data_IF_418631374535
#
_entry.id   IF_418631374535
#
_cell.length_a   1.000
_cell.length_b   1.000
_cell.length_c   1.000
_cell.angle_alpha   90.00
_cell.angle_beta   90.00
_cell.angle_gamma   90.00
#
_symmetry.space_group_name_H-M   'P 1'
#
loop_
_entity.id
_entity.type
_entity.pdbx_description
1 polymer ?
#
# COMPACT_ATOMS: atom_id res chain seq x y z
N UNK A 1 10.08 -12.09 -7.53
CA UNK A 1 9.32 -12.78 -7.47
C UNK A 1 8.99 -14.39 -7.02
N UNK A 2 10.13 -15.40 -6.50
CA UNK A 2 10.14 -15.80 -5.91
C UNK A 2 9.77 -15.87 -4.22
N UNK A 3 9.00 -15.12 -4.07
CA UNK A 3 8.31 -14.34 -2.71
C UNK A 3 7.07 -14.40 -2.32
N UNK A 4 6.44 -14.67 -3.77
CA UNK A 4 4.77 -14.63 -3.90
C UNK A 4 4.10 -13.35 -3.75
N UNK A 5 4.83 -11.98 -4.27
CA UNK A 5 4.24 -11.11 -4.20
C UNK A 5 3.47 -10.53 -5.60
N UNK A 6 1.88 -10.40 -5.40
CA UNK A 6 1.44 -10.33 -6.48
C UNK A 6 1.34 -8.82 -7.47
N UNK A 7 1.89 -8.23 -6.48
CA UNK A 7 1.89 -6.70 -7.11
C UNK A 7 3.18 -6.23 -6.61
N UNK A 8 4.00 -5.21 -7.16
CA UNK A 8 5.09 -3.91 -7.46
C UNK A 8 4.72 -2.73 -7.23
N UNK A 9 4.91 -2.14 -6.54
CA UNK A 9 4.62 -1.12 -5.44
C UNK A 9 5.78 0.02 -6.27
N UNK A 10 5.64 1.27 -7.25
CA UNK A 10 7.30 1.98 -7.86
C UNK A 10 6.76 3.42 -6.92
N UNK A 11 7.82 3.88 -6.17
CA UNK A 11 7.67 4.85 -5.31
C UNK A 11 8.34 5.95 -5.68
N UNK A 12 7.24 7.26 -6.65
CA UNK A 12 7.63 8.57 -7.22
C UNK A 12 7.49 9.51 -6.03
N UNK A 13 8.08 9.07 -4.84
CA UNK A 13 7.98 10.18 -3.91
C UNK A 13 9.32 10.75 -3.78
N UNK A 14 10.15 11.44 -4.67
CA UNK A 14 11.70 12.58 -4.05
C UNK A 14 11.56 12.15 -2.74
N UNK A 15 10.78 12.74 -1.99
CA UNK A 15 11.75 12.59 -0.62
C UNK A 15 11.78 11.39 0.20
N UNK A 16 11.37 10.15 -0.47
CA UNK A 16 11.18 8.73 0.25
C UNK A 16 12.31 8.42 -0.28
N UNK A 17 13.43 7.86 0.49
CA UNK A 17 14.40 6.46 0.45
C UNK A 17 13.76 5.92 -0.58
N UNK A 18 12.90 5.72 -0.48
CA UNK A 18 12.69 4.50 -1.88
C UNK A 18 12.30 4.85 -3.15
N UNK A 19 12.31 6.42 -3.48
CA UNK A 19 12.40 6.99 -4.06
C UNK A 19 13.04 5.73 -5.88
N UNK A 20 12.47 6.21 -7.11
CA UNK A 20 12.74 5.43 -8.32
C UNK A 20 12.34 6.47 -9.20
N UNK A 21 12.98 6.89 -10.08
CA UNK A 21 12.96 7.93 -11.19
C UNK A 21 12.09 7.07 -12.36
N UNK A 22 11.60 7.45 -13.28
CA UNK A 22 10.34 7.18 -13.95
C UNK A 22 11.60 6.19 -15.17
N UNK A 23 12.80 6.23 -15.47
CA UNK A 23 13.48 5.74 -16.31
C UNK A 23 14.13 4.35 -15.95
N UNK A 24 14.10 4.23 -14.69
CA UNK A 24 14.75 2.84 -14.02
C UNK A 24 13.08 2.20 -13.47
N UNK A 25 11.76 2.97 -13.59
CA UNK A 25 10.66 2.18 -13.14
C UNK A 25 10.50 1.39 -14.03
N UNK A 26 10.32 2.35 -15.27
CA UNK A 26 10.37 1.57 -16.69
C UNK A 26 10.96 0.22 -16.94
N UNK A 27 12.26 0.44 -16.84
CA UNK A 27 13.20 -0.72 -17.04
C UNK A 27 12.91 -1.68 -16.33
N UNK A 28 12.35 -1.82 -15.18
CA UNK A 28 12.13 -2.44 -14.41
C UNK A 28 10.64 -2.83 -14.63
N UNK A 29 9.66 -2.51 -14.89
CA UNK A 29 8.46 -2.76 -15.34
C UNK A 29 8.72 -3.17 -16.89
N UNK A 30 9.15 -3.40 -17.36
CA UNK A 30 9.20 -4.09 -18.67
C UNK A 30 9.35 -5.24 -18.29
N UNK A 31 10.67 -5.66 -17.73
CA UNK A 31 11.30 -7.14 -17.11
C UNK A 31 10.08 -8.07 -15.94
N UNK A 32 9.29 -7.64 -15.51
CA UNK A 32 8.34 -8.38 -14.83
C UNK A 32 7.40 -9.31 -15.81
N UNK A 33 6.87 -10.22 -15.01
CA UNK A 33 6.01 -11.08 -15.61
C UNK A 33 4.85 -10.54 -15.90
N UNK A 34 3.71 -11.01 -16.13
CA UNK A 34 2.61 -10.09 -16.87
C UNK A 34 1.61 -10.24 -15.74
N UNK A 35 1.48 -11.15 -15.22
CA UNK A 35 0.44 -11.32 -13.96
C UNK A 35 1.01 -10.72 -12.93
N UNK A 36 2.20 -10.11 -13.08
CA UNK A 36 2.26 -9.02 -11.76
C UNK A 36 1.79 -7.36 -11.93
N UNK A 37 0.84 -7.05 -11.02
CA UNK A 37 0.85 -5.79 -10.80
C UNK A 37 1.74 -4.68 -10.90
N UNK A 38 1.25 -3.97 -11.52
CA UNK A 38 2.54 -2.37 -11.71
C UNK A 38 1.60 -1.51 -10.67
N UNK A 39 1.87 -1.41 -9.60
CA UNK A 39 1.31 0.37 -8.70
C UNK A 39 2.53 1.66 -9.15
N UNK A 40 1.78 2.55 -9.35
CA UNK A 40 2.40 3.84 -9.11
C UNK A 40 2.28 4.56 -7.82
N UNK A 41 3.15 4.98 -6.75
CA UNK A 41 2.99 5.43 -5.70
C UNK A 41 3.14 6.71 -5.34
N UNK A 42 2.24 7.50 -5.10
CA UNK A 42 2.32 8.90 -5.67
C UNK A 42 1.90 9.68 -3.80
N UNK A 43 2.50 11.01 -3.66
CA UNK A 43 1.79 12.02 -2.58
C UNK A 43 1.58 13.42 -3.33
N UNK A 44 0.28 13.70 -3.46
CA UNK A 44 0.24 15.18 -4.01
C UNK A 44 1.21 15.35 -5.26
N UNK A 45 0.96 14.82 -6.54
CA UNK A 45 1.35 14.59 -6.94
C UNK A 45 0.76 15.60 -8.42
N UNK A 46 1.38 16.15 -9.20
CA UNK A 46 0.60 16.67 -10.44
C UNK A 46 0.34 15.52 -11.39
N UNK A 47 -1.21 15.92 -11.65
CA UNK A 47 -1.85 15.03 -12.65
C UNK A 47 -1.29 14.80 -13.82
N UNK A 48 -0.24 15.34 -14.47
CA UNK A 48 0.55 15.17 -15.54
C UNK A 48 1.53 14.01 -15.34
N UNK A 49 2.64 14.43 -14.32
CA UNK A 49 3.48 13.10 -13.86
C UNK A 49 2.86 11.81 -13.45
N UNK A 50 1.59 11.94 -12.94
CA UNK A 50 1.40 10.93 -12.92
C UNK A 50 0.25 10.01 -14.13
N UNK A 51 -0.03 10.49 -15.07
CA UNK A 51 -0.21 10.11 -16.34
C UNK A 51 0.87 9.93 -17.24
N UNK A 52 2.01 10.34 -17.07
CA UNK A 52 3.32 9.97 -17.40
C UNK A 52 3.97 8.39 -16.95
N UNK A 53 3.49 8.14 -15.62
CA UNK A 53 4.60 7.21 -15.20
C UNK A 53 3.41 6.42 -15.78
N UNK A 54 2.27 5.86 -15.43
CA UNK A 54 1.18 5.59 -16.34
C UNK A 54 1.48 4.59 -17.61
N UNK A 55 1.69 5.74 -18.43
CA UNK A 55 2.36 5.45 -19.65
C UNK A 55 3.44 4.79 -19.73
N UNK A 56 4.31 5.38 -18.88
CA UNK A 56 5.96 4.95 -19.27
C UNK A 56 5.84 3.06 -19.01
N UNK A 57 5.29 3.19 -17.94
CA UNK A 57 5.77 2.06 -16.95
C UNK A 57 4.91 0.80 -17.12
N UNK A 58 3.88 1.62 -18.15
CA UNK A 58 2.38 0.40 -18.38
C UNK A 58 2.10 0.28 -16.43
N UNK A 59 1.52 1.02 -15.93
CA UNK A 59 1.06 0.90 -14.63
C UNK A 59 -0.53 0.34 -14.71
N UNK A 60 -0.64 -0.97 -13.87
CA UNK A 60 -2.04 -1.17 -13.57
C UNK A 60 -2.63 -0.15 -12.91
N UNK A 61 -2.53 0.30 -11.57
CA UNK A 61 -3.05 0.98 -10.76
C UNK A 61 -2.36 1.99 -10.25
N UNK A 62 -2.74 3.15 -9.91
CA UNK A 62 -1.90 4.02 -8.92
C UNK A 62 -2.67 4.30 -7.77
N UNK A 63 -1.90 4.66 -6.92
CA UNK A 63 -1.78 4.77 -5.22
C UNK A 63 -1.76 6.12 -5.02
N UNK A 64 -2.45 6.91 -4.46
CA UNK A 64 -2.82 8.24 -3.90
C UNK A 64 -2.41 8.33 -2.93
N UNK A 65 -1.34 8.60 -1.80
CA UNK A 65 -1.26 8.63 -0.38
C UNK A 65 -1.13 10.24 0.28
N UNK A 66 -1.00 11.16 -0.42
CA UNK A 66 -1.06 12.52 -0.08
C UNK A 66 -2.86 13.11 0.45
N UNK A 67 -3.01 14.15 0.26
CA UNK A 67 -4.24 14.55 0.58
C UNK A 67 -4.95 14.76 -0.56
N UNK A 68 -5.15 14.09 -1.42
CA UNK A 68 -5.54 14.32 -2.99
C UNK A 68 -6.83 14.14 -2.13
N UNK A 69 -8.07 14.80 -3.03
CA UNK A 69 -9.31 14.99 -2.67
C UNK A 69 -10.25 13.66 -3.38
N UNK A 70 -11.36 13.66 -3.46
CA UNK A 70 -11.96 12.77 -3.98
C UNK A 70 -12.21 13.06 -5.49
N UNK A 71 -12.27 14.19 -5.67
CA UNK A 71 -12.28 14.69 -7.04
C UNK A 71 -10.62 14.77 -7.81
N UNK A 72 -9.89 14.73 -7.11
CA UNK A 72 -8.43 14.11 -7.69
C UNK A 72 -8.44 12.81 -7.94
N UNK A 73 -8.98 12.01 -7.26
CA UNK A 73 -9.17 10.91 -7.46
C UNK A 73 -9.57 9.93 -9.04
N UNK A 74 -10.71 10.68 -9.65
CA UNK A 74 -11.56 10.83 -10.34
C UNK A 74 -10.20 10.77 -12.09
N UNK A 75 -11.06 9.94 -12.96
CA UNK A 75 -10.45 10.11 -14.72
C UNK A 75 -9.27 9.85 -14.72
N UNK A 76 -8.69 9.11 -14.15
CA UNK A 76 -7.29 8.27 -14.71
C UNK A 76 -7.34 7.31 -15.09
N UNK A 77 -6.92 6.77 -16.43
CA UNK A 77 -7.48 5.67 -17.07
C UNK A 77 -7.14 4.09 -16.51
N UNK A 78 -6.29 4.12 -15.24
CA UNK A 78 -5.80 3.07 -14.46
C UNK A 78 -6.86 3.20 -13.18
N UNK A 79 -7.03 2.36 -12.28
CA UNK A 79 -7.54 2.43 -11.12
C UNK A 79 -6.70 2.98 -10.04
N UNK A 80 -7.55 3.64 -9.19
CA UNK A 80 -7.16 4.42 -8.02
C UNK A 80 -7.06 3.62 -6.98
N UNK A 81 -6.11 4.05 -6.18
CA UNK A 81 -6.44 3.55 -4.66
C UNK A 81 -5.93 4.45 -3.81
N UNK A 82 -6.79 4.92 -2.85
CA UNK A 82 -6.60 5.96 -2.55
C UNK A 82 -6.11 5.49 -0.67
N UNK A 83 -5.08 5.85 -0.77
CA UNK A 83 -4.59 5.56 0.94
C UNK A 83 -4.51 6.57 1.73
N UNK A 84 -5.45 6.22 3.47
CA UNK A 84 -5.75 6.82 4.44
C UNK A 84 -4.90 6.67 5.69
N UNK A 85 -4.01 7.79 6.28
CA UNK A 85 -3.13 7.42 7.22
C UNK A 85 -4.57 7.47 8.73
N UNK A 86 -4.51 6.02 9.43
CA UNK A 86 -5.52 5.73 10.16
C UNK A 86 -4.99 5.99 11.59
N UNK A 87 -5.53 7.44 12.39
CA UNK A 87 -5.12 7.42 14.06
C UNK A 87 -5.86 7.25 14.93
N UNK A 88 -7.18 7.58 14.29
CA UNK A 88 -8.13 8.06 15.34
C UNK A 88 -9.58 7.81 14.39
N UNK A 89 -10.75 7.49 15.34
CA UNK A 89 -11.96 7.58 14.66
C UNK A 89 -12.18 8.77 13.83
N UNK A 90 -11.76 9.94 13.71
CA UNK A 90 -11.64 11.00 12.76
C UNK A 90 -11.35 10.77 11.89
N UNK A 91 -10.35 10.12 11.34
CA UNK A 91 -9.30 9.68 10.42
C UNK A 91 -10.07 8.65 9.39
N UNK A 92 -10.83 7.72 10.44
CA UNK A 92 -11.46 6.97 9.61
C UNK A 92 -12.92 7.17 8.67
N UNK A 93 -13.47 7.88 9.63
CA UNK A 93 -14.93 8.43 9.29
C UNK A 93 -14.36 9.36 7.74
N UNK A 94 -13.77 9.81 7.56
CA UNK A 94 -13.37 10.54 6.27
C UNK A 94 -13.36 9.14 4.86
N UNK A 95 -13.01 7.87 5.24
CA UNK A 95 -12.75 7.36 4.02
C UNK A 95 -13.73 7.13 3.20
N UNK A 96 -15.26 6.86 4.17
CA UNK A 96 -16.76 6.72 3.00
C UNK A 96 -16.69 7.62 2.13
N UNK A 97 -16.27 8.95 1.86
CA UNK A 97 -16.66 10.14 1.29
C UNK A 97 -15.50 9.50 0.14
N UNK A 98 -14.82 8.45 -0.39
CA UNK A 98 -14.28 8.23 -0.91
C UNK A 98 -14.42 6.62 -1.75
N UNK A 99 -16.08 6.91 -2.32
CA UNK A 99 -16.44 6.11 -3.01
C UNK A 99 -16.29 6.09 -4.67
N UNK A 100 -16.19 4.33 -4.88
CA UNK A 100 -15.52 4.31 -6.23
C UNK A 100 -13.81 3.95 -6.28
N UNK A 101 -13.28 4.28 -5.56
CA UNK A 101 -12.28 3.67 -5.28
C UNK A 101 -11.53 2.80 -4.55
N UNK A 102 -11.02 1.92 -4.62
CA UNK A 102 -10.22 0.75 -3.60
C UNK A 102 -9.27 1.63 -2.37
N UNK A 103 -9.76 1.38 -1.04
CA UNK A 103 -9.02 1.71 -0.13
C UNK A 103 -7.51 1.61 0.87
N UNK A 104 -6.68 1.56 0.99
CA UNK A 104 -5.96 1.59 1.45
C UNK A 104 -5.74 2.26 2.71
N UNK A 105 -5.78 1.54 3.83
CA UNK A 105 -4.82 1.92 5.44
C UNK A 105 -4.13 1.66 5.83
N UNK A 106 -2.87 2.89 5.83
CA UNK A 106 -2.01 2.68 6.64
C UNK A 106 -1.90 3.26 8.40
N UNK A 107 -1.75 1.89 8.96
CA UNK A 107 -1.91 2.21 10.63
C UNK A 107 -0.46 2.75 11.11
N UNK A 108 0.64 3.14 10.08
CA UNK A 108 1.38 3.49 10.70
C UNK A 108 1.87 4.92 10.98
N UNK A 109 2.16 4.49 12.65
CA UNK A 109 2.04 5.95 13.34
C UNK A 109 3.59 6.24 13.58
N UNK A 110 4.46 7.57 13.25
CA UNK A 110 5.57 7.88 12.90
C UNK A 110 6.50 7.96 14.49
N UNK A 111 7.02 7.45 15.53
CA UNK A 111 7.70 7.21 16.40
C UNK A 111 7.38 6.37 17.13
N UNK A 112 6.18 5.36 16.45
CA UNK A 112 6.13 3.95 17.47
C UNK A 112 7.34 3.24 17.02
N UNK A 113 8.16 3.11 17.31
CA UNK A 113 9.50 2.01 17.65
C UNK A 113 9.16 0.79 18.17
N UNK A 114 8.58 -0.05 17.43
CA UNK A 114 7.64 -1.74 18.27
C UNK A 114 8.63 -1.82 19.67
N UNK A 115 7.55 -1.84 20.62
CA UNK A 115 7.95 -1.46 22.07
C UNK A 115 7.15 -0.90 22.87
N UNK A 116 6.27 0.19 22.42
CA UNK A 116 5.77 1.31 22.84
C UNK A 116 4.41 0.77 23.75
N UNK A 117 4.16 -0.13 23.47
CA UNK A 117 2.14 -0.91 23.71
C UNK A 117 1.18 -0.34 23.38
N UNK A 118 1.44 1.15 22.39
CA UNK A 118 0.39 1.40 21.31
C UNK A 118 0.40 0.45 19.74
N UNK A 119 -0.81 -0.59 20.37
CA UNK A 119 -0.89 -1.37 19.00
C UNK A 119 -1.68 -0.48 18.16
N UNK A 120 -1.46 -0.32 16.86
CA UNK A 120 -2.80 0.21 16.51
C UNK A 120 -4.37 -0.73 16.54
N UNK A 121 -4.76 0.22 16.88
CA UNK A 121 -6.57 -0.61 16.94
C UNK A 121 -7.30 -0.55 15.93
N UNK A 122 -6.81 -2.08 15.40
CA UNK A 122 -7.90 -2.44 13.99
C UNK A 122 -8.95 -2.32 14.48
N UNK A 123 -9.67 -2.71 15.19
CA UNK A 123 -11.45 -2.47 16.03
C UNK A 123 -11.53 -0.68 15.53
N UNK A 124 -11.07 0.06 14.77
CA UNK A 124 -11.11 1.14 14.45
C UNK A 124 -11.53 1.39 12.65
N UNK A 125 -11.40 -0.15 12.27
CA UNK A 125 -11.65 -0.31 11.09
C UNK A 125 -12.85 -0.78 10.85
N UNK A 126 -13.75 -1.29 11.85
CA UNK A 126 -14.88 -1.92 11.83
C UNK A 126 -16.28 -0.90 11.62
N UNK A 127 -15.64 0.47 11.64
CA UNK A 127 -16.74 1.21 11.31
C UNK A 127 -16.90 1.71 9.21
N UNK A 128 -15.89 1.26 8.42
CA UNK A 128 -15.83 0.55 7.42
C UNK A 128 -15.89 -0.18 6.83
N UNK A 129 -16.21 -1.45 7.82
CA UNK A 129 -16.17 -2.80 7.03
C UNK A 129 -17.93 -2.62 6.26
N UNK A 130 -18.95 -1.85 6.78
CA UNK A 130 -20.84 -2.15 6.30
C UNK A 130 -20.65 -1.34 4.49
N UNK A 131 -19.26 -0.57 4.22
CA UNK A 131 -19.34 -0.19 3.17
C UNK A 131 -18.59 -1.35 1.94
N UNK A 132 -18.41 -2.92 2.31
CA UNK A 132 -18.42 -3.85 1.49
C UNK A 132 -16.96 -3.03 0.92
N UNK A 133 -16.33 -2.61 0.44
CA UNK A 133 -14.62 -2.31 -0.26
C UNK A 133 -13.61 -3.00 -0.18
N UNK A 134 -13.35 -3.34 -1.68
CA UNK A 134 -12.06 -4.04 -1.20
C UNK A 134 -11.11 -3.14 -0.04
N UNK A 135 -10.11 -3.63 1.01
CA UNK A 135 -9.69 -3.01 1.41
C UNK A 135 -8.25 -3.45 1.57
N UNK A 136 -7.24 -2.89 1.58
CA UNK A 136 -5.68 -2.91 1.19
C UNK A 136 -5.83 -2.65 2.74
N UNK A 137 -4.71 -3.36 3.52
CA UNK A 137 -3.79 -2.98 4.63
C UNK A 137 -2.66 -2.99 4.74
N UNK A 138 -2.23 -1.61 5.13
CA UNK A 138 -0.49 -1.67 4.91
C UNK A 138 -0.08 -0.88 6.61
N UNK A 139 1.23 -0.21 6.50
CA UNK A 139 1.88 0.07 7.71
C UNK A 139 2.18 -0.87 9.19
N UNK A 140 3.76 -0.47 9.49
CA UNK A 140 3.94 -1.21 10.40
C UNK A 140 3.95 -2.95 10.11
N UNK A 141 3.35 -3.46 8.85
CA UNK A 141 3.06 -4.86 8.69
C UNK A 141 4.68 -5.69 8.84
N UNK A 142 4.82 -6.95 9.79
CA UNK A 142 6.19 -7.31 9.42
C UNK A 142 5.59 -8.69 9.63
N UNK A 143 6.58 -9.76 9.27
CA UNK A 143 6.48 -11.19 9.88
C UNK A 143 5.83 -11.66 10.92
N UNK A 144 6.18 -11.06 12.02
CA UNK A 144 5.77 -11.25 13.54
C UNK A 144 4.44 -10.85 13.74
N UNK A 145 3.80 -9.64 12.66
CA UNK A 145 2.32 -9.39 12.84
C UNK A 145 1.29 -9.82 12.03
N UNK A 146 1.93 -10.21 11.04
CA UNK A 146 1.01 -9.98 9.79
C UNK A 146 -0.25 -10.94 10.01
N UNK A 147 -0.32 -12.07 10.58
CA UNK A 147 -1.11 -13.33 10.94
C UNK A 147 -2.11 -12.80 12.19
N UNK A 148 -1.91 -12.21 13.19
CA UNK A 148 -3.10 -11.44 13.75
C UNK A 148 -3.46 -9.80 12.63
N UNK A 149 -2.77 -8.95 12.58
CA UNK A 149 -3.49 -7.86 11.32
C UNK A 149 -4.81 -8.63 10.15
N UNK A 150 -3.98 -9.85 9.76
CA UNK A 150 -5.19 -10.34 8.79
C UNK A 150 -6.46 -11.39 9.90
N UNK A 151 -6.14 -11.65 10.49
CA UNK A 151 -6.94 -12.34 11.24
C UNK A 151 -8.18 -11.64 12.35
N UNK A 152 -7.44 -10.27 12.52
CA UNK A 152 -8.66 -9.15 12.94
C UNK A 152 -8.99 -8.29 11.94
N UNK A 153 -8.67 -7.84 10.89
CA UNK A 153 -8.86 -7.02 9.62
C UNK A 153 -9.80 -7.53 8.80
N UNK A 154 -9.38 -8.81 8.42
CA UNK A 154 -9.59 -9.76 7.41
C UNK A 154 -9.62 -8.94 6.06
N UNK A 155 -8.60 -8.14 5.48
CA UNK A 155 -8.31 -7.49 4.85
C UNK A 155 -8.83 -8.03 3.23
N UNK A 156 -8.95 -7.40 2.04
CA UNK A 156 -8.54 -7.68 0.59
C UNK A 156 -7.42 -8.20 0.52
N UNK A 157 -6.43 -7.59 0.93
CA UNK A 157 -5.05 -7.65 0.69
C UNK A 157 -4.20 -6.80 1.42
N UNK A 158 -2.90 -7.34 1.71
CA UNK A 158 -1.64 -5.97 2.34
C UNK A 158 -0.86 -5.97 1.59
N UNK A 159 -0.43 -4.40 1.80
CA UNK A 159 0.81 -3.99 1.60
C UNK A 159 2.03 -3.81 2.88
N UNK A 160 3.20 -4.36 2.20
CA UNK A 160 4.18 -4.20 3.10
C UNK A 160 5.48 -3.51 2.67
N UNK A 161 6.22 -2.95 2.87
CA UNK A 161 7.32 -1.72 2.58
C UNK A 161 8.85 -2.33 3.69
N UNK A 162 8.63 -1.38 4.63
CA UNK A 162 9.91 -1.26 6.13
C UNK A 162 9.90 -2.80 6.31
N UNK A 163 8.88 -3.26 6.70
CA UNK A 163 8.41 -4.95 7.28
C UNK A 163 9.56 -6.24 6.81
N UNK A 164 9.70 -5.91 5.42
CA UNK A 164 10.41 -6.99 4.42
C UNK A 164 11.91 -6.37 4.66
N UNK A 165 11.98 -4.92 5.23
CA UNK A 165 13.44 -4.39 4.56
C UNK A 165 14.56 -5.08 5.60
N UNK A 166 16.56 -5.34 5.21
CA UNK A 166 17.42 -5.23 5.43
C UNK A 166 17.91 -4.08 6.24
N UNK A 167 17.78 -3.13 5.36
CA UNK A 167 17.82 -1.35 5.51
C UNK A 167 16.89 -0.58 4.76
N UNK A 168 17.05 0.61 4.84
CA UNK A 168 15.87 1.61 4.40
C UNK A 168 16.06 1.47 2.75
N UNK A 169 14.72 0.74 1.93
CA UNK A 169 14.95 0.67 0.79
C UNK A 169 15.58 -0.46 -0.21
N UNK A 170 15.80 -1.49 0.83
CA UNK A 170 16.73 -2.87 0.60
C UNK A 170 15.74 -4.33 0.87
N UNK A 171 14.91 -4.54 -0.13
CA UNK A 171 14.23 -5.85 0.85
C UNK A 171 14.94 -7.09 0.72
N UNK A 172 14.65 -7.60 2.00
CA UNK A 172 15.46 -8.79 2.03
C UNK A 172 14.30 -10.15 1.99
N UNK A 173 15.28 -10.85 0.99
CA UNK A 173 14.46 -12.41 0.44
C UNK A 173 13.53 -13.14 1.48
N UNK A 174 14.34 -13.11 2.77
CA UNK A 174 14.35 -13.96 3.90
C UNK A 174 13.09 -13.67 4.92
N UNK A 175 13.05 -12.16 4.81
CA UNK A 175 11.46 -11.34 5.39
C UNK A 175 10.63 -11.73 4.36
N UNK A 176 11.02 -11.64 3.07
CA UNK A 176 9.95 -11.69 2.35
C UNK A 176 9.27 -12.59 2.65
N UNK A 177 9.84 -14.26 1.89
CA UNK A 177 9.26 -15.41 2.43
C UNK A 177 9.05 -15.78 3.74
N UNK A 178 9.61 -15.21 4.97
CA UNK A 178 8.20 -15.37 6.47
C UNK A 178 7.22 -14.60 6.28
N UNK A 179 7.37 -13.63 5.80
CA UNK A 179 5.65 -12.70 5.39
C UNK A 179 5.19 -13.59 4.84
N UNK A 180 5.37 -14.27 3.44
CA UNK A 180 4.02 -14.82 2.61
C UNK A 180 3.61 -15.86 3.35
N UNK A 181 4.87 -16.70 3.75
CA UNK A 181 4.53 -17.98 4.34
C UNK A 181 2.84 -17.76 5.41
N UNK A 182 3.62 -16.47 6.41
CA UNK A 182 2.64 -16.23 7.60
C UNK A 182 1.14 -15.63 6.81
N UNK A 183 1.03 -15.69 5.80
CA UNK A 183 0.16 -15.11 5.15
C UNK A 183 -0.49 -16.60 4.44
N UNK A 184 -0.19 -17.07 3.99
CA UNK A 184 -0.63 -18.89 3.70
C UNK A 184 -1.29 -19.53 4.48
N UNK A 185 -0.85 -19.29 5.95
CA UNK A 185 -1.05 -19.68 7.44
C UNK A 185 -2.74 -19.23 7.78
N UNK A 186 -2.88 -18.36 7.25
CA UNK A 186 -4.29 -17.38 7.61
C UNK A 186 -5.10 -17.52 5.97
N UNK A 187 -4.76 -17.97 4.68
CA UNK A 187 -5.57 -18.41 3.70
C UNK A 187 -6.12 -16.71 2.84
N UNK A 188 -4.95 -15.71 2.98
CA UNK A 188 -4.93 -14.71 2.27
C UNK A 188 -4.35 -15.13 0.26
#
# INVERSE_FOLDING_TARGET
>A
MSCGADALGFMFVEASVRHIGLSNASAIASELPPMISRVGVFVNAPRKTILEAVQSCGLHAIQLHGEETHEDCQGYPVPVIKAFRVRDKASVAKIPAYAGQTWLVDSYQKGSRGGTGHRFEWDLLDEIRPFARPLLLAGGLQPGNIREAVEKVRPYGVDVSSGVESEPGKKCPLKMKAFTRELGLVGL
#
